data_IF_919997591848
#
_entry.id   IF_919997591848
#
_cell.length_a   1.000
_cell.length_b   1.000
_cell.length_c   1.000
_cell.angle_alpha   90.00
_cell.angle_beta   90.00
_cell.angle_gamma   90.00
#
_symmetry.space_group_name_H-M   'P 1'
#
loop_
_entity.id
_entity.type
_entity.pdbx_description
1 polymer ?
#
# COMPACT_ATOMS: atom_id res chain seq x y z
N UNK A 1 9.65 -16.19 12.03
CA UNK A 1 9.33 -15.24 10.40
C UNK A 1 7.93 -15.23 10.38
N UNK A 2 8.13 -13.75 9.73
CA UNK A 2 6.83 -13.16 9.67
C UNK A 2 6.22 -13.49 8.29
N UNK A 3 5.13 -13.84 7.79
CA UNK A 3 4.19 -13.71 6.31
C UNK A 3 3.19 -12.98 6.60
N UNK A 4 3.57 -11.75 7.16
CA UNK A 4 2.82 -10.43 7.14
C UNK A 4 2.83 -9.51 6.09
N UNK A 5 2.18 -9.54 4.77
CA UNK A 5 2.54 -8.76 4.00
C UNK A 5 1.62 -7.40 4.45
N UNK A 6 2.53 -6.15 4.16
CA UNK A 6 2.32 -4.65 4.29
C UNK A 6 1.62 -3.90 3.28
N UNK A 7 0.53 -3.59 3.27
CA UNK A 7 -0.12 -2.88 2.00
C UNK A 7 0.16 -1.24 2.51
N UNK A 8 1.23 -0.49 1.53
CA UNK A 8 1.19 0.93 1.90
C UNK A 8 0.90 1.73 0.57
N UNK A 9 -0.53 2.58 1.15
CA UNK A 9 -0.78 3.43 0.01
C UNK A 9 -0.35 5.09 -0.13
N UNK A 10 0.12 4.86 -1.23
CA UNK A 10 1.27 6.31 -1.63
C UNK A 10 2.39 5.69 -2.06
N UNK A 11 2.95 6.28 -3.20
CA UNK A 11 4.54 5.86 -3.29
C UNK A 11 5.85 6.80 -3.32
N UNK A 12 5.22 7.85 -2.45
CA UNK A 12 6.15 8.70 -2.50
C UNK A 12 7.38 8.39 -1.86
N UNK A 13 8.44 10.03 -0.89
CA UNK A 13 9.25 9.44 -0.51
C UNK A 13 9.36 8.09 0.63
N UNK A 14 8.27 8.87 1.66
CA UNK A 14 7.56 7.97 3.13
C UNK A 14 7.26 6.47 2.55
N UNK A 15 6.63 6.29 1.21
CA UNK A 15 6.27 5.15 1.32
C UNK A 15 7.62 4.28 0.23
N UNK A 16 8.68 4.74 0.39
CA UNK A 16 9.98 3.82 -0.09
C UNK A 16 10.54 3.75 1.22
N UNK A 17 10.52 5.03 1.82
CA UNK A 17 11.43 4.40 3.24
C UNK A 17 10.29 3.45 4.07
N UNK A 18 9.20 3.37 4.09
CA UNK A 18 8.54 2.18 5.01
C UNK A 18 8.67 1.05 4.41
N UNK A 19 8.91 0.83 2.70
CA UNK A 19 9.26 -0.32 2.07
C UNK A 19 10.66 -0.80 2.19
N UNK A 20 11.66 -0.21 2.45
CA UNK A 20 13.23 -0.19 2.57
C UNK A 20 12.74 -0.55 4.56
N UNK A 21 12.50 0.04 4.94
CA UNK A 21 12.44 -0.46 6.35
C UNK A 21 11.76 -1.79 6.58
N UNK A 22 10.45 -1.78 5.94
CA UNK A 22 9.81 -3.49 6.34
C UNK A 22 10.87 -4.70 5.55
N UNK A 23 11.60 -3.91 4.44
CA UNK A 23 11.98 -5.41 4.12
C UNK A 23 13.54 -5.80 4.90
N UNK A 24 14.31 -4.95 6.09
CA UNK A 24 14.93 -5.20 6.97
C UNK A 24 14.74 -5.88 7.75
N UNK A 25 13.16 -5.95 7.93
CA UNK A 25 12.48 -6.38 8.92
C UNK A 25 11.89 -8.14 8.22
N UNK A 26 12.13 -8.22 7.20
CA UNK A 26 11.85 -9.44 6.33
C UNK A 26 10.06 -9.46 6.00
N UNK A 27 9.88 -8.32 6.48
CA UNK A 27 8.48 -7.80 5.81
C UNK A 27 8.10 -7.77 4.25
N UNK A 28 6.94 -8.38 3.55
CA UNK A 28 6.41 -8.27 2.30
C UNK A 28 5.87 -6.86 2.19
N UNK A 29 6.22 -6.16 0.96
CA UNK A 29 5.24 -4.80 0.46
C UNK A 29 4.37 -5.02 -0.55
N UNK A 30 3.30 -4.41 -0.59
CA UNK A 30 2.40 -4.37 -1.95
C UNK A 30 1.99 -2.93 -2.24
N UNK A 31 2.54 -1.82 -2.62
CA UNK A 31 2.17 -0.11 -3.11
C UNK A 31 1.51 -0.08 -3.75
N UNK A 32 0.34 0.81 -3.25
CA UNK A 32 -0.62 0.93 -3.94
C UNK A 32 -0.56 3.00 -4.61
N UNK A 33 -0.24 3.29 -5.50
CA UNK A 33 -0.37 4.83 -5.83
C UNK A 33 -0.97 5.44 -7.37
N UNK A 34 -1.58 6.58 -6.94
CA UNK A 34 -2.04 7.03 -8.26
C UNK A 34 -1.13 7.18 -9.36
N UNK A 35 0.56 6.91 -9.15
CA UNK A 35 1.49 7.60 -9.65
C UNK A 35 1.78 6.53 -10.12
N UNK A 36 2.02 6.11 -11.58
CA UNK A 36 2.47 4.85 -12.09
C UNK A 36 4.07 5.19 -12.03
N UNK A 37 4.95 6.32 -11.85
CA UNK A 37 6.13 6.19 -11.77
C UNK A 37 6.46 6.54 -10.45
N UNK A 38 5.76 6.38 -9.46
CA UNK A 38 6.30 6.64 -8.34
C UNK A 38 7.28 6.01 -7.63
N UNK A 39 8.27 6.63 -7.41
CA UNK A 39 9.67 6.32 -6.87
C UNK A 39 9.62 4.71 -5.79
N UNK A 40 8.78 5.00 -4.80
CA UNK A 40 9.16 3.52 -4.03
C UNK A 40 8.54 2.30 -4.84
N UNK A 41 8.35 2.25 -6.18
CA UNK A 41 7.86 1.07 -7.24
C UNK A 41 9.42 -0.26 -7.24
N UNK A 42 10.33 0.70 -6.76
CA UNK A 42 11.65 0.12 -6.83
C UNK A 42 12.05 -0.57 -5.84
N UNK A 43 11.35 -0.46 -4.54
CA UNK A 43 11.56 -0.59 -3.24
C UNK A 43 10.58 -1.73 -2.80
N UNK A 44 9.55 -1.83 -3.52
CA UNK A 44 8.43 -2.75 -2.94
C UNK A 44 8.47 -4.22 -3.64
N UNK A 45 7.65 -4.77 -2.63
CA UNK A 45 7.57 -6.71 -3.66
C UNK A 45 6.71 -6.70 -4.67
N UNK A 46 5.80 -5.49 -4.84
CA UNK A 46 4.80 -5.90 -5.44
C UNK A 46 3.85 -3.98 -5.89
N UNK A 47 4.11 -3.65 -7.11
CA UNK A 47 3.71 -2.43 -7.35
C UNK A 47 2.24 -2.17 -7.62
N UNK A 48 1.40 -1.55 -7.68
CA UNK A 48 -0.07 -1.34 -7.96
C UNK A 48 -0.23 0.01 -8.09
N UNK A 49 -0.60 0.81 -9.61
CA UNK A 49 -0.70 1.93 -10.01
C UNK A 49 -2.48 2.12 -10.65
N UNK A 50 -3.12 3.22 -9.91
CA UNK A 50 -4.42 3.21 -10.86
C UNK A 50 -5.04 4.31 -9.77
N UNK A 51 -6.34 4.50 -9.73
CA UNK A 51 -7.01 5.42 -9.27
C UNK A 51 -7.39 4.99 -7.87
N UNK A 52 -7.90 5.86 -6.88
CA UNK A 52 -7.97 5.80 -5.46
C UNK A 52 -9.08 5.03 -4.98
N UNK A 53 -10.48 5.57 -6.32
CA UNK A 53 -11.41 5.30 -6.47
C UNK A 53 -12.07 4.30 -7.23
N UNK A 54 -10.86 3.45 -7.70
CA UNK A 54 -11.01 2.17 -8.63
C UNK A 54 -11.40 0.97 -7.49
N UNK A 55 -12.46 1.02 -7.67
CA UNK A 55 -12.56 -0.40 -6.56
C UNK A 55 -12.02 -2.06 -6.98
N UNK A 56 -11.97 -1.95 -8.03
CA UNK A 56 -11.36 -3.28 -8.33
C UNK A 56 -10.05 -3.39 -8.51
N UNK A 57 -9.28 -2.52 -8.66
CA UNK A 57 -7.85 -2.26 -8.05
C UNK A 57 -7.32 -2.17 -6.70
N UNK A 58 -8.31 -1.31 -5.67
CA UNK A 58 -8.11 -1.07 -4.55
C UNK A 58 -8.59 -2.86 -3.69
N UNK A 59 -9.49 -3.66 -4.15
CA UNK A 59 -9.95 -4.83 -3.95
C UNK A 59 -8.90 -5.89 -4.27
N UNK A 60 -7.83 -5.73 -5.40
CA UNK A 60 -6.89 -6.29 -5.64
C UNK A 60 -5.70 -6.21 -4.72
N UNK A 61 -5.59 -5.07 -4.67
CA UNK A 61 -4.29 -4.17 -3.75
C UNK A 61 -4.96 -4.99 -1.96
N UNK A 62 -6.05 -4.68 -1.71
CA UNK A 62 -6.57 -5.10 -0.35
C UNK A 62 -6.17 -7.00 -0.20
N UNK A 63 -6.75 -7.83 -1.16
CA UNK A 63 -6.40 -9.47 -1.36
C UNK A 63 -5.24 -9.59 -1.00
N UNK A 64 -4.39 -8.43 -1.36
CA UNK A 64 -2.84 -9.44 -1.09
C UNK A 64 -2.06 -9.17 0.06
N UNK A 65 -2.55 -8.01 1.04
CA UNK A 65 -2.07 -7.56 2.07
C UNK A 65 -3.15 -7.90 3.30
N UNK A 66 -1.89 -7.68 4.85
CA UNK A 66 -2.41 -8.36 5.67
C UNK A 66 -2.71 -7.01 6.59
N UNK A 67 -2.37 -6.00 6.46
CA UNK A 67 -2.82 -4.79 7.30
C UNK A 67 -2.28 -3.75 6.27
N UNK A 68 -2.82 -2.42 6.20
CA UNK A 68 -2.65 -1.41 5.47
C UNK A 68 -2.39 0.03 6.32
N UNK A 69 -1.34 0.66 5.58
CA UNK A 69 -0.55 2.27 6.02
C UNK A 69 -0.82 2.99 4.61
N UNK A 70 -0.55 4.33 5.27
CA UNK A 70 -1.08 5.17 4.06
C UNK A 70 -0.07 6.50 4.60
N UNK A 71 0.58 6.88 3.88
CA UNK A 71 1.23 7.80 3.96
C UNK A 71 0.81 9.12 3.40
N UNK A 72 0.20 9.44 2.41
CA UNK A 72 -0.47 10.05 1.58
C UNK A 72 -2.10 10.89 2.15
N UNK A 73 -1.84 12.30 2.47
CA UNK A 73 -2.76 12.64 2.72
C UNK A 73 -4.30 13.09 2.17
N UNK A 74 -4.35 12.77 1.03
CA UNK A 74 -5.35 13.05 -0.40
C UNK A 74 -5.62 11.67 -0.59
N UNK A 75 -5.86 11.10 0.33
CA UNK A 75 -6.92 9.39 -0.12
C UNK A 75 -7.94 10.00 0.44
N UNK A 76 -9.09 9.40 -0.65
CA UNK A 76 -10.64 9.59 -0.06
C UNK A 76 -10.68 9.19 1.10
N UNK A 77 -11.85 9.67 2.21
CA UNK A 77 -11.40 9.48 3.15
C UNK A 77 -12.75 7.83 3.14
N UNK A 78 -13.56 7.41 2.08
CA UNK A 78 -14.22 6.32 1.59
C UNK A 78 -13.60 5.50 1.19
N UNK A 79 -12.65 5.72 0.53
CA UNK A 79 -11.64 4.34 -0.04
C UNK A 79 -11.20 3.94 1.26
N UNK A 80 -10.53 4.71 2.22
CA UNK A 80 -9.95 4.24 3.37
C UNK A 80 -10.75 3.69 4.08
N UNK A 81 -12.08 3.89 4.34
CA UNK A 81 -13.43 3.70 5.27
C UNK A 81 -13.53 1.63 4.72
N UNK A 82 -13.65 1.57 3.22
CA UNK A 82 -14.10 0.50 2.83
C UNK A 82 -12.65 -0.91 2.81
N UNK A 83 -11.44 0.17 2.92
CA UNK A 83 -10.20 -0.83 3.03
C UNK A 83 -10.34 -1.43 4.58
N UNK A 84 -10.60 -0.35 5.71
CA UNK A 84 -10.98 -0.89 6.88
C UNK A 84 -11.78 -1.56 7.12
N UNK A 85 -12.95 -2.04 6.35
CA UNK A 85 -13.73 -2.88 6.13
C UNK A 85 -13.45 -4.38 6.05
N UNK A 86 -12.20 -4.54 5.69
CA UNK A 86 -11.51 -6.10 5.19
C UNK A 86 -10.48 -6.19 6.06
N UNK A 87 -9.38 -5.07 5.66
CA UNK A 87 -8.20 -5.16 6.52
C UNK A 87 -7.86 -3.83 7.44
N UNK A 88 -7.04 -4.29 8.58
CA UNK A 88 -6.93 -3.47 9.21
C UNK A 88 -6.30 -2.26 8.91
N UNK A 89 -6.13 -0.48 8.93
CA UNK A 89 -5.65 0.49 8.52
C UNK A 89 -5.30 1.28 10.01
N UNK A 90 -3.78 0.97 9.69
CA UNK A 90 -2.96 1.67 10.56
C UNK A 90 -3.26 3.24 11.06
#
# INVERSE_FOLDING_TARGET
MSDITLGIIGGGQLGSMLAISAKKLNVKTVIFSDDAEAPAQNFCNQFISGNYDDKQKVADFVSQVDVVTYEFENIPFETLNEINKLKPVL
#
